data_IF_226905495854
#
_entry.id   IF_226905495854
#
_cell.length_a   1.000
_cell.length_b   1.000
_cell.length_c   1.000
_cell.angle_alpha   90.00
_cell.angle_beta   90.00
_cell.angle_gamma   90.00
#
_symmetry.space_group_name_H-M   'P 1'
#
loop_
_entity.id
_entity.type
_entity.pdbx_description
1 polymer ?
#
# COMPACT_ATOMS: atom_id res chain seq x y z
N UNK A 1 2.39 27.19 6.87
CA UNK A 1 3.60 27.24 6.18
C UNK A 1 4.91 27.24 5.74
N UNK A 2 5.61 26.18 5.51
CA UNK A 2 6.98 26.57 5.61
C UNK A 2 7.56 28.05 4.49
N UNK A 3 8.22 28.63 5.23
CA UNK A 3 8.72 30.00 4.43
C UNK A 3 8.80 29.80 3.21
N UNK A 4 9.45 28.29 2.79
CA UNK A 4 10.04 27.59 1.68
C UNK A 4 8.99 26.89 0.17
N UNK A 5 7.86 26.74 0.87
CA UNK A 5 7.10 26.01 -0.02
C UNK A 5 6.27 26.94 -0.73
N UNK A 6 5.91 26.88 -2.19
CA UNK A 6 4.50 28.24 -2.74
C UNK A 6 4.05 26.82 -3.39
N UNK A 7 2.66 27.08 -2.78
CA UNK A 7 1.61 26.10 -3.25
C UNK A 7 1.61 26.51 -5.10
N UNK A 8 1.04 24.95 -5.63
CA UNK A 8 1.32 25.15 -7.32
C UNK A 8 2.82 24.53 -7.30
N UNK A 9 3.58 24.47 -6.75
CA UNK A 9 4.81 24.14 -7.35
C UNK A 9 5.05 22.56 -6.47
N UNK A 10 5.97 22.25 -7.15
CA UNK A 10 6.87 20.84 -6.79
C UNK A 10 7.88 21.44 -5.29
N UNK A 11 8.43 20.13 -4.12
CA UNK A 11 8.71 20.54 -3.09
C UNK A 11 10.22 21.39 -3.10
N UNK A 12 10.28 22.01 -2.68
CA UNK A 12 11.82 22.61 -2.29
C UNK A 12 12.91 21.47 -2.12
N UNK A 13 14.35 22.23 -2.38
CA UNK A 13 15.17 20.39 -1.96
C UNK A 13 15.14 20.16 -0.74
N UNK A 14 14.89 21.34 -0.05
CA UNK A 14 14.86 21.62 1.55
C UNK A 14 13.60 20.55 2.25
N UNK A 15 12.73 20.25 1.62
CA UNK A 15 11.74 19.65 1.65
C UNK A 15 12.12 18.08 1.45
N UNK A 16 12.55 18.29 -0.03
CA UNK A 16 12.67 16.85 -0.31
C UNK A 16 13.51 15.47 0.34
N UNK A 17 14.34 16.27 1.11
CA UNK A 17 15.40 15.52 1.60
C UNK A 17 15.53 15.46 2.81
N UNK A 18 14.63 15.96 3.84
CA UNK A 18 14.23 16.43 5.02
C UNK A 18 14.43 15.19 5.15
N UNK A 19 14.93 13.97 5.95
CA UNK A 19 14.48 12.74 6.89
C UNK A 19 13.92 12.84 8.17
N UNK A 20 14.23 14.07 8.93
CA UNK A 20 13.53 14.30 10.24
C UNK A 20 11.97 14.20 9.41
N UNK A 21 11.60 15.30 9.34
CA UNK A 21 10.06 15.69 8.83
C UNK A 21 9.79 14.21 8.28
N UNK A 22 10.20 13.53 7.34
CA UNK A 22 9.49 12.51 7.11
C UNK A 22 8.91 11.07 8.28
N UNK A 23 10.02 11.47 9.41
CA UNK A 23 10.45 11.06 10.49
C UNK A 23 9.11 11.12 11.33
N UNK A 24 8.68 12.25 11.54
CA UNK A 24 7.97 12.99 12.05
C UNK A 24 6.59 12.78 11.88
N UNK A 25 6.24 12.58 10.51
CA UNK A 25 5.03 12.19 9.46
C UNK A 25 4.78 10.80 10.32
N UNK A 26 5.30 9.46 9.57
CA UNK A 26 5.36 8.30 10.02
C UNK A 26 4.81 8.53 11.56
N UNK A 27 5.60 9.02 12.22
CA UNK A 27 5.20 8.82 13.68
C UNK A 27 4.05 9.50 13.83
N UNK A 28 2.99 10.69 13.86
CA UNK A 28 2.07 11.47 13.49
C UNK A 28 0.93 10.28 12.95
N UNK A 29 0.79 9.83 11.48
CA UNK A 29 0.28 9.63 10.58
C UNK A 29 -0.20 8.06 10.82
N UNK A 30 -1.52 7.83 10.33
CA UNK A 30 -1.73 6.09 9.95
C UNK A 30 -0.89 5.57 8.50
N UNK A 31 -0.12 4.96 8.34
CA UNK A 31 -0.15 4.43 6.69
C UNK A 31 -0.43 3.05 6.85
N UNK A 32 -0.47 2.40 5.80
CA UNK A 32 -1.00 1.11 4.81
C UNK A 32 0.45 0.55 4.94
N UNK A 33 -0.03 -0.75 5.54
CA UNK A 33 1.24 -1.76 5.22
C UNK A 33 0.51 -2.97 5.12
N UNK A 34 -0.35 -3.13 4.16
CA UNK A 34 -1.33 -4.42 3.71
C UNK A 34 -2.48 -4.50 3.90
N UNK A 35 -2.84 -5.84 3.24
CA UNK A 35 -4.55 -6.23 3.71
C UNK A 35 -4.42 -7.03 4.40
N UNK A 36 -5.95 -7.77 5.32
CA UNK A 36 -6.18 -8.68 5.93
C UNK A 36 -5.72 -10.32 4.80
N UNK A 37 -5.98 -9.95 3.80
CA UNK A 37 -5.56 -10.63 2.46
C UNK A 37 -4.05 -11.23 3.00
N UNK A 38 -2.69 -10.28 3.20
CA UNK A 38 -1.71 -10.70 2.82
C UNK A 38 -1.43 -11.59 4.18
N UNK A 39 -2.12 -11.81 5.56
CA UNK A 39 -2.06 -12.21 6.12
C UNK A 39 -3.05 -12.89 6.77
N UNK A 40 -3.63 -13.58 5.72
CA UNK A 40 -5.23 -14.61 5.86
C UNK A 40 -5.38 -16.06 6.45
N UNK A 41 -4.05 -16.50 6.93
CA UNK A 41 -4.07 -17.66 7.73
C UNK A 41 -3.71 -17.15 9.24
N UNK A 42 -3.99 -18.21 10.05
CA UNK A 42 -3.35 -18.08 11.21
C UNK A 42 -2.11 -18.49 11.18
N UNK A 43 -1.38 -17.76 11.66
CA UNK A 43 0.12 -17.68 11.98
C UNK A 43 1.09 -16.99 10.63
N UNK A 44 0.46 -16.50 9.72
CA UNK A 44 1.24 -16.38 8.61
C UNK A 44 1.50 -14.61 8.71
N UNK A 45 2.17 -14.18 8.06
CA UNK A 45 3.14 -12.64 8.48
C UNK A 45 3.82 -11.96 7.25
N UNK A 46 3.74 -10.82 7.28
CA UNK A 46 4.27 -10.00 6.23
C UNK A 46 5.09 -9.25 6.82
N UNK A 47 6.25 -9.24 6.15
CA UNK A 47 7.35 -7.98 7.34
C UNK A 47 7.92 -6.57 5.94
N UNK A 48 7.88 -5.98 6.60
CA UNK A 48 8.27 -4.52 6.13
C UNK A 48 9.20 -3.41 6.58
N UNK A 49 10.00 -3.11 6.13
CA UNK A 49 10.77 -1.99 6.52
C UNK A 49 10.15 -0.33 6.50
N UNK A 50 10.86 0.32 7.69
CA UNK A 50 10.74 2.09 7.23
C UNK A 50 12.06 2.33 8.23
N UNK A 51 12.38 3.10 7.38
CA UNK A 51 14.05 3.46 7.92
C UNK A 51 14.71 2.67 7.92
N UNK A 52 15.48 2.91 9.17
CA UNK A 52 16.45 1.48 9.57
C UNK A 52 15.75 0.64 10.49
N UNK A 53 14.16 0.49 10.52
CA UNK A 53 13.51 -0.54 11.59
C UNK A 53 12.74 -1.33 10.39
N UNK A 54 12.87 -2.64 10.91
CA UNK A 54 12.43 -3.88 10.13
C UNK A 54 11.12 -4.08 11.29
N UNK A 55 9.73 -4.33 10.43
CA UNK A 55 8.78 -4.54 11.27
C UNK A 55 7.84 -5.80 10.50
N UNK A 56 6.77 -6.43 11.13
CA UNK A 56 6.49 -7.46 10.52
C UNK A 56 4.82 -7.47 11.49
N UNK A 57 3.55 -7.52 10.60
CA UNK A 57 2.32 -7.92 10.64
C UNK A 57 2.33 -9.21 10.93
N UNK A 58 1.22 -9.48 11.70
CA UNK A 58 1.63 -11.51 12.14
C UNK A 58 -0.13 -11.59 12.42
N UNK A 59 -0.98 -12.86 11.85
CA UNK A 59 -1.99 -13.21 12.23
C UNK A 59 -2.02 -14.14 13.60
N UNK A 60 -2.54 -13.57 14.75
CA UNK A 60 -2.32 -14.42 15.21
C UNK A 60 -3.24 -15.92 15.85
N UNK A 61 -2.91 -16.51 16.20
CA UNK A 61 -3.81 -18.23 16.34
C UNK A 61 -4.75 -18.10 16.91
N UNK A 62 -5.37 -16.78 18.02
CA UNK A 62 -6.09 -16.13 18.10
C UNK A 62 -7.17 -15.55 17.07
N UNK A 63 -6.94 -14.93 16.04
CA UNK A 63 -7.52 -13.99 15.33
C UNK A 63 -7.37 -13.31 14.94
N UNK A 64 -6.55 -12.58 15.83
CA UNK A 64 -6.08 -10.88 15.64
C UNK A 64 -4.88 -10.96 15.23
N UNK A 65 -5.09 -9.84 14.37
CA UNK A 65 -3.91 -9.15 13.67
C UNK A 65 -3.17 -8.59 14.34
N UNK A 66 -1.84 -8.38 14.56
CA UNK A 66 -0.88 -7.62 15.52
C UNK A 66 0.73 -6.82 14.45
N UNK A 67 1.04 -6.33 14.79
CA UNK A 67 2.53 -5.37 14.12
C UNK A 67 3.42 -5.68 15.36
N UNK A 68 4.38 -5.99 14.88
CA UNK A 68 5.83 -6.06 15.75
C UNK A 68 6.77 -5.31 15.50
N UNK A 69 7.83 -5.50 16.40
CA UNK A 69 9.41 -4.31 15.59
C UNK A 69 9.83 -5.67 15.71
N UNK A 70 10.32 -6.18 14.56
CA UNK A 70 11.09 -7.33 14.10
C UNK A 70 12.28 -7.69 14.68
N UNK A 71 12.77 -7.92 16.11
CA UNK A 71 14.13 -7.42 17.28
C UNK A 71 13.70 -8.35 18.13
N UNK A 72 14.67 -9.23 18.28
CA UNK A 72 14.52 -9.82 19.67
C UNK A 72 14.86 -9.14 20.76
N UNK A 73 14.55 -9.29 22.17
CA UNK A 73 14.95 -8.80 23.00
C UNK A 73 15.81 -9.51 23.88
N UNK A 74 16.62 -10.19 23.21
CA UNK A 74 17.65 -10.30 23.87
C UNK A 74 19.04 -9.55 23.65
N UNK A 75 19.43 -10.08 21.85
CA UNK A 75 20.49 -9.12 22.07
C UNK A 75 20.25 -8.30 20.17
N UNK A 76 18.99 -8.02 19.92
CA UNK A 76 18.24 -7.08 18.52
C UNK A 76 18.93 -8.09 17.61
N UNK A 77 18.62 -9.47 17.42
CA UNK A 77 18.91 -10.40 16.28
C UNK A 77 17.33 -10.03 15.66
N UNK A 78 17.68 -10.23 13.96
CA UNK A 78 16.29 -9.94 13.55
C UNK A 78 15.28 -11.30 13.59
N UNK A 79 14.07 -11.13 13.75
CA UNK A 79 13.55 -12.36 14.08
C UNK A 79 12.78 -13.49 13.11
N UNK A 80 12.94 -12.45 11.65
CA UNK A 80 11.94 -13.19 10.66
C UNK A 80 12.78 -12.45 9.88
N UNK A 81 13.40 -12.95 8.75
CA UNK A 81 13.92 -12.51 7.42
C UNK A 81 13.65 -12.32 5.98
N UNK A 82 12.38 -13.48 6.24
CA UNK A 82 11.44 -13.81 4.41
C UNK A 82 10.39 -12.49 4.85
N UNK A 83 10.06 -12.21 3.33
CA UNK A 83 9.60 -11.22 3.31
C UNK A 83 7.87 -11.54 3.58
N UNK A 84 7.46 -12.77 3.57
CA UNK A 84 6.12 -13.34 4.13
C UNK A 84 6.43 -15.03 4.52
N UNK A 85 5.43 -15.35 5.32
CA UNK A 85 5.52 -17.03 5.64
C UNK A 85 4.88 -17.08 6.59
N UNK A 86 5.12 -18.12 7.11
CA UNK A 86 4.39 -18.53 8.64
C UNK A 86 4.68 -19.19 9.45
N UNK A 87 4.34 -19.00 10.85
CA UNK A 87 4.62 -19.72 11.86
C UNK A 87 3.86 -20.40 12.44
N UNK A 88 4.29 -21.78 12.57
CA UNK A 88 3.41 -22.86 13.24
C UNK A 88 2.94 -22.56 14.79
N UNK A 89 3.47 -22.31 15.84
CA UNK A 89 3.16 -22.38 17.34
C UNK A 89 3.89 -21.26 17.97
N UNK A 90 5.12 -20.59 17.28
CA UNK A 90 6.15 -19.73 18.32
C UNK A 90 6.73 -18.66 17.45
N UNK A 91 7.15 -17.77 17.80
CA UNK A 91 8.16 -16.85 16.78
C UNK A 91 9.82 -17.20 17.73
N UNK A 92 10.47 -17.75 16.83
CA UNK A 92 11.98 -18.44 17.29
C UNK A 92 13.01 -17.61 16.80
N UNK A 93 13.47 -16.95 17.69
CA UNK A 93 15.17 -16.25 17.25
C UNK A 93 16.02 -17.34 16.82
N UNK A 94 16.50 -17.53 15.60
CA UNK A 94 17.72 -18.41 14.71
C UNK A 94 18.81 -17.67 15.69
N UNK A 95 19.14 -17.00 16.66
CA UNK A 95 20.09 -16.88 17.00
C UNK A 95 20.37 -17.84 18.11
N UNK A 96 19.19 -17.36 19.46
CA UNK A 96 19.90 -17.76 20.57
C UNK A 96 18.36 -18.97 21.04
N UNK A 97 17.95 -19.00 19.77
CA UNK A 97 16.12 -19.93 20.23
C UNK A 97 15.55 -18.89 21.44
N UNK A 98 15.55 -17.76 21.58
CA UNK A 98 15.05 -17.31 22.01
C UNK A 98 13.07 -17.13 21.87
N UNK A 99 12.18 -17.47 22.14
CA UNK A 99 10.98 -17.79 21.79
C UNK A 99 9.82 -17.03 22.39
N UNK A 100 8.96 -16.71 21.20
CA UNK A 100 7.94 -15.37 21.68
C UNK A 100 6.33 -16.14 21.77
N UNK A 101 5.61 -15.83 22.05
CA UNK A 101 4.00 -15.94 21.82
C UNK A 101 3.76 -15.48 20.79
N UNK A 102 2.81 -16.39 20.01
CA UNK A 102 2.31 -15.98 18.27
C UNK A 102 1.89 -14.65 18.57
N UNK A 103 0.60 -14.90 19.70
CA UNK A 103 -0.66 -13.73 19.87
C UNK A 103 -0.13 -12.93 20.17
N UNK A 104 0.53 -12.38 20.88
CA UNK A 104 1.23 -11.29 22.22
C UNK A 104 2.02 -10.93 22.20
N UNK A 105 3.36 -11.60 21.28
CA UNK A 105 4.69 -11.40 21.45
C UNK A 105 5.21 -11.58 22.78
N UNK A 106 4.58 -12.12 23.83
CA UNK A 106 5.04 -11.92 25.19
C UNK A 106 6.51 -13.33 25.07
N UNK A 107 7.42 -12.87 26.06
CA UNK A 107 8.39 -13.98 26.20
C UNK A 107 7.76 -15.28 26.84
N UNK A 108 8.34 -16.60 25.99
CA UNK A 108 7.47 -17.64 26.10
C UNK A 108 8.77 -18.33 26.93
N UNK A 109 10.00 -18.28 26.50
CA UNK A 109 11.30 -19.06 26.84
C UNK A 109 12.56 -18.55 26.43
N UNK A 110 13.03 -18.06 27.49
CA UNK A 110 14.62 -17.51 27.02
C UNK A 110 15.80 -18.72 27.33
N UNK A 111 15.95 -19.57 26.04
CA UNK A 111 17.09 -20.63 26.05
C UNK A 111 18.13 -19.92 26.55
N UNK A 112 18.59 -20.95 27.63
CA UNK A 112 20.29 -20.65 28.08
C UNK A 112 20.29 -19.54 29.19
N UNK A 113 19.11 -18.92 29.89
CA UNK A 113 19.10 -18.34 30.74
C UNK A 113 19.08 -19.19 31.75
N UNK A 114 19.07 -18.79 33.15
CA UNK A 114 18.93 -19.64 34.43
C UNK A 114 16.94 -19.94 34.80
N UNK A 115 17.13 -20.83 35.37
CA UNK A 115 15.79 -21.72 35.47
C UNK A 115 14.54 -21.14 35.66
N UNK A 116 14.80 -20.15 36.84
CA UNK A 116 13.75 -19.09 37.20
C UNK A 116 13.94 -17.79 36.41
N UNK A 117 14.73 -17.78 35.15
CA UNK A 117 14.70 -16.28 34.56
C UNK A 117 13.27 -15.95 33.88
N UNK A 118 12.36 -16.97 33.63
CA UNK A 118 11.35 -16.45 32.87
C UNK A 118 10.15 -16.07 33.84
N UNK A 119 10.13 -16.58 35.08
CA UNK A 119 9.46 -16.20 36.13
C UNK A 119 10.16 -14.61 36.58
N UNK A 120 10.93 -14.07 36.41
CA UNK A 120 11.60 -12.23 36.90
C UNK A 120 11.15 -11.66 36.29
N UNK A 121 11.12 -10.48 36.44
CA UNK A 121 10.91 -9.06 36.21
C UNK A 121 11.60 -8.67 35.48
N UNK A 122 12.99 -9.09 35.40
CA UNK A 122 13.65 -8.80 33.83
C UNK A 122 12.88 -9.46 33.16
N UNK A 123 12.73 -10.59 32.82
CA UNK A 123 11.54 -11.05 31.81
C UNK A 123 10.55 -10.79 31.19
N UNK A 124 9.85 -9.81 31.84
CA UNK A 124 8.55 -9.22 31.85
C UNK A 124 8.65 -8.17 31.08
N UNK A 125 10.17 -7.54 31.02
CA UNK A 125 10.50 -6.66 30.06
C UNK A 125 11.27 -6.91 28.57
N UNK A 126 11.41 -8.74 28.42
CA UNK A 126 11.98 -9.30 27.38
C UNK A 126 10.33 -9.42 26.11
N UNK A 127 9.48 -8.72 25.99
CA UNK A 127 8.80 -8.93 25.40
C UNK A 127 8.52 -8.49 23.93
N UNK A 128 8.11 -8.49 22.68
CA UNK A 128 8.19 -7.95 21.54
C UNK A 128 7.60 -6.82 21.84
N UNK A 129 8.27 -5.28 21.23
CA UNK A 129 7.52 -4.36 20.72
C UNK A 129 6.65 -4.80 20.12
N UNK A 130 5.50 -3.72 20.61
CA UNK A 130 4.15 -4.17 19.93
C UNK A 130 4.20 -2.94 19.10
N UNK A 131 3.29 -2.27 18.31
CA UNK A 131 2.90 -1.24 17.32
C UNK A 131 1.20 -0.97 17.61
N UNK A 132 1.38 -0.28 17.30
CA UNK A 132 -0.69 0.30 17.26
C UNK A 132 -1.38 0.05 15.82
N UNK A 133 -2.31 -1.04 15.56
CA UNK A 133 -2.17 -1.41 14.25
C UNK A 133 -4.01 -1.51 14.01
N UNK A 134 -4.14 -0.70 12.91
CA UNK A 134 -5.87 -0.57 12.87
C UNK A 134 -6.32 -1.13 11.54
N UNK A 135 -7.70 -2.03 11.39
CA UNK A 135 -8.36 -2.69 10.19
C UNK A 135 -9.23 -1.27 9.93
N UNK A 136 -9.23 -0.92 9.01
CA UNK A 136 -10.43 -0.42 8.18
C UNK A 136 -10.27 -0.90 6.94
N UNK A 137 -11.65 -2.34 6.91
CA UNK A 137 -12.56 -2.55 6.02
C UNK A 137 -11.36 -3.30 6.00
N UNK A 138 -10.89 -4.58 6.63
CA UNK A 138 -9.75 -5.16 5.49
C UNK A 138 -8.66 -4.85 5.20
N UNK A 139 -8.59 -3.29 4.66
CA UNK A 139 -6.87 -2.90 4.95
C UNK A 139 -6.28 -2.06 6.20
N UNK A 140 -5.17 -2.47 6.18
CA UNK A 140 -3.77 -2.35 7.38
C UNK A 140 -3.50 -1.36 7.42
N UNK A 141 -3.65 -0.69 8.91
CA UNK A 141 -3.07 1.17 9.05
C UNK A 141 -2.05 0.64 10.38
N UNK A 142 -0.90 1.07 10.10
CA UNK A 142 0.02 1.12 10.69
C UNK A 142 0.24 2.74 11.80
N UNK A 143 0.88 2.96 13.46
CA UNK A 143 0.91 4.21 13.40
C UNK A 143 2.47 3.70 14.32
N UNK A 144 3.27 4.49 14.35
CA UNK A 144 4.65 4.53 15.49
C UNK A 144 4.55 5.06 16.74
N UNK A 145 4.09 6.20 16.48
CA UNK A 145 4.07 7.43 17.71
C UNK A 145 2.66 6.50 18.58
N UNK A 146 3.60 6.70 20.00
CA UNK A 146 2.87 5.16 21.22
C UNK A 146 1.66 6.21 21.79
N UNK A 147 1.79 7.76 22.01
CA UNK A 147 1.21 7.99 22.93
C UNK A 147 -0.12 9.12 21.90
N UNK A 148 -0.45 8.66 20.70
CA UNK A 148 -1.15 9.52 19.72
C UNK A 148 -2.46 8.28 19.70
N UNK A 149 -4.12 8.77 19.59
CA UNK A 149 -5.07 8.44 20.01
C UNK A 149 -5.45 8.53 18.57
N UNK A 150 -5.28 10.07 17.86
CA UNK A 150 -5.96 10.40 17.09
C UNK A 150 -6.19 9.42 15.57
N UNK A 151 -8.07 9.11 15.40
CA UNK A 151 -8.15 8.40 14.14
C UNK A 151 -8.57 9.55 12.98
N UNK A 152 -8.67 10.61 13.40
CA UNK A 152 -9.38 11.30 12.26
C UNK A 152 -8.99 11.01 11.14
N UNK A 153 -7.99 10.43 10.44
CA UNK A 153 -7.53 9.89 8.79
C UNK A 153 -8.34 8.57 9.03
N UNK A 154 -8.37 7.78 9.88
CA UNK A 154 -8.64 6.74 9.54
C UNK A 154 -10.35 6.36 9.52
N UNK A 155 -10.87 7.46 9.90
CA UNK A 155 -12.59 7.66 10.15
C UNK A 155 -12.76 8.30 8.68
N UNK A 156 -12.03 9.55 8.18
CA UNK A 156 -12.27 9.90 7.23
C UNK A 156 -12.35 8.87 6.09
N UNK A 157 -11.17 8.37 6.14
CA UNK A 157 -10.83 7.46 4.96
C UNK A 157 -12.04 5.70 4.90
N UNK A 158 -12.60 5.85 6.28
CA UNK A 158 -13.42 4.60 5.84
C UNK A 158 -14.49 5.07 5.77
N UNK A 159 -15.38 6.59 5.99
CA UNK A 159 -16.45 6.98 5.40
C UNK A 159 -16.11 7.16 4.03
N UNK A 160 -15.10 7.68 3.45
CA UNK A 160 -15.31 7.89 1.92
C UNK A 160 -15.00 5.54 1.16
N UNK A 161 -14.42 5.53 1.73
CA UNK A 161 -13.93 4.25 1.63
C UNK A 161 -14.97 2.92 1.46
N UNK A 162 -15.61 3.26 2.62
CA UNK A 162 -16.79 2.04 2.74
C UNK A 162 -18.05 1.90 1.55
N UNK A 163 -18.74 2.89 1.39
CA UNK A 163 -19.51 2.90 -0.02
C UNK A 163 -19.17 1.77 -1.20
N UNK A 164 -17.65 1.69 -1.45
CA UNK A 164 -17.24 1.29 -2.30
C UNK A 164 -16.81 -0.21 -2.04
N UNK A 165 -15.99 -0.46 -1.08
CA UNK A 165 -15.45 -1.83 -0.47
C UNK A 165 -16.22 -2.53 0.34
N UNK A 166 -17.29 -1.91 0.53
CA UNK A 166 -17.71 -2.84 2.17
C UNK A 166 -18.03 -4.30 1.35
N UNK A 167 -19.02 -4.05 0.47
CA UNK A 167 -19.45 -5.22 -0.73
C UNK A 167 -18.07 -6.05 -1.07
N UNK A 168 -17.01 -6.41 -0.64
CA UNK A 168 -15.91 -7.06 -1.08
C UNK A 168 -15.61 -7.77 0.18
N UNK A 169 -15.88 -7.64 1.51
CA UNK A 169 -16.26 -7.61 2.45
C UNK A 169 -14.41 -8.35 3.02
N UNK A 170 -13.52 -7.54 3.10
CA UNK A 170 -12.13 -8.19 2.94
C UNK A 170 -11.90 -8.41 4.50
N UNK A 171 -12.30 -8.33 5.32
CA UNK A 171 -12.33 -8.44 6.94
C UNK A 171 -12.21 -9.73 7.20
N UNK A 172 -13.33 -10.16 6.44
CA UNK A 172 -13.65 -12.02 6.30
C UNK A 172 -12.33 -12.92 5.47
N UNK A 173 -12.05 -14.29 6.00
CA UNK A 173 -10.65 -14.45 5.79
C UNK A 173 -11.45 -15.21 4.10
N UNK A 174 -11.84 -14.43 3.05
CA UNK A 174 -12.39 -15.02 1.82
C UNK A 174 -11.01 -14.79 0.99
N UNK A 175 -9.78 -13.72 1.33
CA UNK A 175 -9.42 -13.71 0.66
C UNK A 175 -7.65 -14.17 0.85
N UNK A 176 -7.06 -14.43 -0.13
CA UNK A 176 -5.67 -14.63 0.40
C UNK A 176 -4.08 -13.90 -0.85
N UNK A 177 -2.98 -13.88 0.05
CA UNK A 177 -2.14 -13.49 -0.75
C UNK A 177 -1.44 -14.51 -2.19
N UNK A 178 -1.46 -13.80 -3.18
CA UNK A 178 -0.77 -14.86 -4.55
C UNK A 178 0.44 -14.43 -4.64
N UNK A 179 0.49 -13.44 -4.34
CA UNK A 179 2.09 -13.23 -4.61
C UNK A 179 2.63 -11.63 -3.76
N UNK A 180 3.81 -11.52 -3.18
CA UNK A 180 3.74 -10.27 -2.90
C UNK A 180 5.42 -10.10 -3.31
N UNK A 181 5.55 -8.89 -3.57
CA UNK A 181 7.11 -8.30 -4.33
C UNK A 181 7.36 -7.48 -3.38
N UNK A 182 8.65 -7.21 -3.54
CA UNK A 182 9.50 -5.86 -2.26
C UNK A 182 10.38 -5.61 -3.30
N UNK A 183 10.59 -4.31 -3.77
CA UNK A 183 11.76 -3.77 -4.63
C UNK A 183 12.43 -2.41 -3.89
N UNK A 184 13.47 -2.71 -3.78
CA UNK A 184 14.24 -1.14 -3.58
C UNK A 184 14.76 -0.64 -4.38
N UNK A 185 14.40 0.73 -4.26
CA UNK A 185 14.81 1.85 -5.58
C UNK A 185 15.48 2.74 -4.87
N UNK A 186 16.15 3.48 -5.71
CA UNK A 186 17.32 4.23 -5.43
C UNK A 186 16.48 5.99 -5.80
N UNK A 187 14.97 6.09 -5.30
CA UNK A 187 14.72 7.00 -5.13
C UNK A 187 13.85 7.98 -3.84
N UNK A 188 13.89 8.96 -4.04
CA UNK A 188 13.44 9.79 -2.98
C UNK A 188 11.40 8.99 -2.96
N UNK A 189 11.16 8.85 -1.47
CA UNK A 189 9.80 8.42 -1.40
C UNK A 189 8.52 8.84 -2.07
N UNK A 190 8.86 10.49 -1.85
CA UNK A 190 8.01 11.61 -2.35
C UNK A 190 7.84 11.80 -3.76
N UNK A 191 9.18 11.29 -4.30
CA UNK A 191 8.87 11.74 -5.93
C UNK A 191 8.13 10.23 -6.49
N UNK A 192 8.21 9.08 -5.63
CA UNK A 192 7.12 7.80 -6.23
C UNK A 192 5.81 8.35 -6.02
N UNK A 193 5.60 8.93 -4.57
CA UNK A 193 4.02 9.48 -4.28
C UNK A 193 3.67 10.52 -5.24
N UNK A 194 4.78 11.31 -5.62
CA UNK A 194 4.12 12.15 -6.84
C UNK A 194 3.41 11.91 -8.18
N UNK A 195 4.72 10.85 -8.83
CA UNK A 195 4.77 10.34 -9.92
C UNK A 195 3.43 9.55 -10.36
N UNK A 196 3.00 9.17 -8.73
CA UNK A 196 1.73 8.20 -8.80
C UNK A 196 0.33 8.99 -8.61
N UNK A 197 0.70 10.42 -8.35
CA UNK A 197 -0.38 10.76 -8.54
C UNK A 197 -1.40 11.36 -9.75
N UNK A 198 -0.42 10.96 -10.43
CA UNK A 198 -1.14 11.78 -11.95
C UNK A 198 -0.60 10.76 -12.73
N UNK A 199 -0.99 10.83 -14.64
CA UNK A 199 -0.38 9.73 -15.42
C UNK A 199 -0.44 10.49 -16.63
N UNK A 200 -0.05 11.62 -16.66
CA UNK A 200 0.85 12.72 -18.08
C UNK A 200 1.69 12.13 -18.26
N UNK A 201 2.66 11.26 -17.57
CA UNK A 201 3.73 10.88 -18.39
C UNK A 201 3.51 9.40 -19.00
N UNK A 202 2.52 9.03 -18.68
CA UNK A 202 1.94 7.38 -19.00
C UNK A 202 1.54 7.26 -20.63
N UNK A 203 1.60 8.61 -21.37
CA UNK A 203 1.25 8.48 -22.63
C UNK A 203 2.72 7.99 -23.15
N UNK A 204 3.77 8.40 -23.22
CA UNK A 204 5.14 8.35 -23.75
C UNK A 204 5.70 7.35 -23.17
N UNK A 205 5.56 6.90 -21.58
CA UNK A 205 6.30 5.72 -20.70
C UNK A 205 5.54 4.29 -20.38
N UNK A 206 4.77 4.63 -20.68
CA UNK A 206 3.51 3.45 -20.05
C UNK A 206 2.75 2.64 -20.99
N UNK A 207 3.38 2.17 -22.37
CA UNK A 207 2.83 1.45 -23.50
C UNK A 207 1.81 0.56 -23.44
N UNK A 208 2.54 -0.66 -22.46
CA UNK A 208 1.89 -1.01 -21.73
C UNK A 208 0.75 -1.38 -21.42
N UNK A 209 0.77 -0.17 -20.27
CA UNK A 209 -0.70 0.19 -19.53
C UNK A 209 -2.11 0.32 -20.39
N UNK A 210 -1.31 1.60 -21.83
CA UNK A 210 -2.73 2.06 -22.29
C UNK A 210 -2.69 1.17 -23.14
N UNK A 211 -2.22 -0.26 -23.30
CA UNK A 211 -3.18 -0.99 -23.80
C UNK A 211 -4.77 -1.47 -23.22
N UNK A 212 -4.65 -1.82 -21.62
CA UNK A 212 -5.98 -1.39 -20.43
C UNK A 212 -7.04 -0.54 -20.76
N UNK A 213 -6.36 0.88 -20.46
CA UNK A 213 -6.66 2.20 -20.37
C UNK A 213 -6.75 3.04 -21.19
N UNK A 214 -7.60 4.04 -21.24
CA UNK A 214 -7.36 5.10 -22.14
C UNK A 214 -6.63 5.94 -21.43
N UNK A 215 -5.00 6.81 -22.09
CA UNK A 215 -4.52 7.63 -21.72
C UNK A 215 -5.09 9.27 -21.01
N UNK A 216 -6.29 9.27 -21.16
CA UNK A 216 -7.24 10.16 -19.77
C UNK A 216 -7.65 9.87 -18.86
N UNK A 217 -7.78 8.61 -19.01
CA UNK A 217 -8.35 7.77 -18.32
C UNK A 217 -8.79 8.11 -16.54
N UNK A 218 -7.26 8.64 -15.87
CA UNK A 218 -7.13 9.22 -14.62
C UNK A 218 -6.97 10.67 -14.65
N UNK A 219 -6.69 11.79 -15.54
CA UNK A 219 -6.83 12.60 -15.37
C UNK A 219 -8.26 13.54 -15.68
N UNK A 220 -9.30 13.31 -15.92
CA UNK A 220 -10.62 13.65 -16.44
C UNK A 220 -10.51 14.02 -18.14
N UNK A 221 -10.82 13.26 -18.99
CA UNK A 221 -10.37 13.73 -20.23
C UNK A 221 -11.82 14.65 -20.79
N UNK A 222 -11.13 15.52 -21.93
CA UNK A 222 -12.57 16.18 -22.96
C UNK A 222 -12.19 14.83 -24.10
N UNK A 223 -11.60 13.69 -24.24
CA UNK A 223 -11.62 12.75 -25.39
C UNK A 223 -12.73 12.55 -25.62
N UNK A 224 -13.78 12.55 -26.92
CA UNK A 224 -15.28 12.20 -27.20
C UNK A 224 -15.21 10.41 -26.96
N UNK A 225 -13.81 9.57 -27.31
CA UNK A 225 -14.15 8.41 -27.49
C UNK A 225 -14.05 7.46 -26.18
N UNK A 226 -13.34 8.51 -25.52
CA UNK A 226 -13.30 8.05 -23.50
C UNK A 226 -14.87 7.95 -22.98
N UNK A 227 -15.02 9.70 -23.25
CA UNK A 227 -16.21 10.26 -22.54
C UNK A 227 -17.49 9.24 -23.07
N UNK A 228 -17.66 8.51 -24.33
CA UNK A 228 -18.45 7.11 -24.47
C UNK A 228 -18.46 6.14 -24.00
N UNK A 229 -17.20 5.68 -23.80
CA UNK A 229 -16.63 4.93 -22.99
C UNK A 229 -17.07 4.65 -21.67
N UNK A 230 -16.95 5.92 -21.17
CA UNK A 230 -17.26 6.02 -19.91
C UNK A 230 -18.69 5.62 -19.38
N UNK A 231 -19.20 6.70 -20.33
CA UNK A 231 -20.66 6.62 -20.04
C UNK A 231 -21.02 5.44 -20.16
N UNK A 232 -20.84 4.49 -20.92
CA UNK A 232 -21.01 3.26 -21.17
C UNK A 232 -21.06 2.61 -19.44
N UNK A 233 -20.00 2.66 -19.55
CA UNK A 233 -19.30 1.82 -18.21
C UNK A 233 -20.08 2.09 -16.92
N UNK A 234 -20.71 3.30 -16.70
CA UNK A 234 -21.27 4.19 -15.98
C UNK A 234 -22.76 3.13 -15.79
N UNK A 235 -23.01 3.25 -16.97
CA UNK A 235 -24.69 2.56 -17.49
C UNK A 235 -24.94 1.42 -16.78
N UNK A 236 -23.45 0.71 -17.38
CA UNK A 236 -23.08 -0.87 -16.35
C UNK A 236 -23.16 -0.93 -15.21
N UNK A 237 -22.50 -0.26 -14.55
CA UNK A 237 -22.30 0.11 -13.33
C UNK A 237 -23.55 0.28 -12.25
N UNK A 238 -24.30 1.63 -12.87
CA UNK A 238 -25.52 1.81 -11.62
C UNK A 238 -26.37 0.43 -12.34
N UNK A 239 -26.30 -0.02 -12.97
CA UNK A 239 -27.26 -1.42 -13.25
C UNK A 239 -27.03 -2.54 -12.38
N UNK A 240 -25.60 -2.81 -11.94
CA UNK A 240 -25.23 -3.35 -10.88
C UNK A 240 -25.42 -2.99 -9.36
N UNK A 241 -25.46 -1.53 -9.20
CA UNK A 241 -25.23 -1.21 -7.76
C UNK A 241 -24.02 -0.52 -7.55
N UNK A 242 -22.57 -0.69 -8.41
CA UNK A 242 -21.45 -0.58 -8.44
C UNK A 242 -21.37 0.88 -8.19
N UNK A 243 -20.56 1.15 -7.21
CA UNK A 243 -20.38 2.47 -6.44
C UNK A 243 -18.92 3.11 -8.15
N UNK A 244 -19.38 4.23 -8.12
CA UNK A 244 -17.91 4.67 -9.23
C UNK A 244 -17.37 5.90 -9.91
N UNK A 245 -18.62 7.25 -8.77
CA UNK A 245 -18.03 8.73 -8.89
C UNK A 245 -16.94 8.71 -7.44
N UNK A 246 -16.24 9.70 -8.33
CA UNK A 246 -15.65 10.44 -6.69
C UNK A 246 -15.98 11.08 -6.07
N UNK A 247 -16.32 10.90 -4.91
CA UNK A 247 -16.70 12.20 -4.14
C UNK A 247 -15.91 12.61 -2.76
N UNK A 248 -14.60 12.18 -2.92
CA UNK A 248 -13.30 12.62 -2.05
C UNK A 248 -12.70 13.58 -2.19
N UNK A 249 -12.19 14.27 -3.15
CA UNK A 249 -11.28 14.33 -3.66
C UNK A 249 -11.54 16.33 -2.96
N UNK A 250 -12.50 16.82 -3.18
CA UNK A 250 -13.04 18.12 -2.90
C UNK A 250 -13.18 18.62 -1.04
N UNK A 251 -13.39 16.97 -0.56
CA UNK A 251 -13.63 16.93 0.83
C UNK A 251 -12.88 16.82 1.57
N UNK A 252 -11.67 16.17 1.10
CA UNK A 252 -10.61 15.58 1.88
C UNK A 252 -8.98 15.43 1.12
N UNK A 253 -7.91 15.22 1.36
CA UNK A 253 -6.85 15.58 1.21
C UNK A 253 -5.87 14.38 1.58
N UNK A 254 -6.52 13.03 2.18
CA UNK A 254 -5.88 11.96 2.42
C UNK A 254 -6.29 10.82 1.93
N UNK A 255 -7.36 11.00 1.09
CA UNK A 255 -7.95 9.27 0.07
C UNK A 255 -8.77 9.71 -0.70
N UNK A 256 -8.54 9.23 -1.60
CA UNK A 256 -9.50 9.59 -2.84
C UNK A 256 -9.92 7.48 -3.65
N UNK A 257 -10.69 8.04 -3.87
CA UNK A 257 -11.43 6.43 -4.18
C UNK A 257 -12.07 6.81 -5.98
N UNK A 258 -12.27 5.97 -6.90
CA UNK A 258 -12.83 6.67 -8.26
C UNK A 258 -12.89 5.00 -8.85
N UNK A 259 -14.01 4.78 -9.65
CA UNK A 259 -14.07 3.45 -11.01
C UNK A 259 -13.75 3.90 -11.93
N UNK A 260 -12.67 3.83 -12.55
CA UNK A 260 -12.20 3.67 -14.14
C UNK A 260 -12.55 2.27 -14.92
N UNK A 261 -13.18 2.67 -16.35
CA UNK A 261 -13.52 1.51 -17.10
C UNK A 261 -12.14 1.00 -17.90
N UNK A 262 -12.27 -0.42 -18.35
CA UNK A 262 -11.06 -1.01 -19.13
C UNK A 262 -11.58 -0.65 -21.11
N UNK A 263 -10.72 -0.76 -21.19
CA UNK A 263 -11.19 -0.51 -22.82
C UNK A 263 -11.84 -1.66 -23.73
N UNK A 264 -12.26 -1.41 -24.49
CA UNK A 264 -13.38 -2.59 -25.08
C UNK A 264 -12.85 -3.83 -25.19
N UNK A 265 -13.69 -4.69 -24.99
CA UNK A 265 -13.04 -6.53 -24.62
C UNK A 265 -11.84 -6.47 -23.83
N UNK A 266 -11.75 -5.61 -22.96
CA UNK A 266 -10.70 -6.11 -21.71
C UNK A 266 -11.31 -6.59 -20.17
N UNK A 267 -10.78 -7.57 -19.50
CA UNK A 267 -11.81 -8.05 -18.65
C UNK A 267 -11.42 -7.89 -17.19
N UNK A 268 -9.60 -7.75 -17.17
CA UNK A 268 -8.86 -7.68 -16.54
C UNK A 268 -8.03 -6.88 -16.62
N UNK A 269 -7.10 -6.35 -15.81
CA UNK A 269 -5.44 -5.72 -15.76
C UNK A 269 -4.86 -6.86 -16.15
N UNK A 270 -4.82 -7.54 -17.46
CA UNK A 270 -3.83 -8.42 -17.73
C UNK A 270 -3.23 -8.08 -19.00
N UNK A 271 -2.64 -8.23 -20.08
CA UNK A 271 -1.94 -7.28 -20.79
C UNK A 271 -2.85 -7.45 -22.52
N UNK A 272 -2.82 -8.96 -22.30
CA UNK A 272 -4.09 -9.68 -23.64
C UNK A 272 -6.00 -9.41 -23.14
N UNK A 273 -5.89 -8.73 -21.89
CA UNK A 273 -7.12 -8.63 -21.63
C UNK A 273 -8.35 -9.43 -20.87
N UNK A 274 -7.79 -10.88 -20.94
CA UNK A 274 -8.42 -11.89 -20.32
C UNK A 274 -8.53 -12.13 -19.09
N UNK A 275 -9.43 -12.93 -18.13
CA UNK A 275 -9.35 -12.33 -16.88
C UNK A 275 -8.01 -13.38 -16.10
N UNK A 276 -7.06 -12.34 -14.99
CA UNK A 276 -6.27 -12.48 -14.32
C UNK A 276 -6.57 -14.22 -13.70
N UNK A 277 -8.08 -14.18 -13.06
CA UNK A 277 -8.39 -15.16 -12.28
C UNK A 277 -9.37 -15.92 -12.30
N UNK A 278 -10.00 -17.13 -12.54
CA UNK A 278 -11.52 -17.80 -13.13
C UNK A 278 -12.46 -17.96 -11.70
N UNK A 279 -11.55 -17.29 -10.44
CA UNK A 279 -12.53 -17.04 -9.42
C UNK A 279 -12.56 -15.23 -8.90
N UNK A 280 -13.76 -14.94 -9.05
CA UNK A 280 -14.67 -13.36 -8.90
C UNK A 280 -14.48 -12.68 -7.92
N UNK A 281 -14.33 -12.08 -7.10
CA UNK A 281 -14.15 -11.56 -5.89
C UNK A 281 -15.24 -10.22 -5.37
N UNK A 282 -15.35 -9.98 -4.65
CA UNK A 282 -16.59 -8.85 -3.63
C UNK A 282 -17.56 -9.01 -4.46
N UNK A 283 -18.23 -8.01 -5.10
CA UNK A 283 -19.70 -8.08 -5.02
C UNK A 283 -20.06 -8.50 -7.29
N UNK A 284 -18.85 -8.99 -7.50
CA UNK A 284 -19.26 -8.92 -9.04
C UNK A 284 -19.41 -9.99 -9.29
N UNK A 285 -20.56 -10.55 -10.19
CA UNK A 285 -21.07 -11.30 -11.25
C UNK A 285 -20.69 -11.99 -12.29
N UNK A 286 -19.48 -10.45 -12.75
CA UNK A 286 -18.82 -10.73 -14.30
C UNK A 286 -17.53 -10.27 -14.14
N UNK A 287 -16.67 -10.20 -15.32
CA UNK A 287 -15.78 -9.60 -15.67
C UNK A 287 -16.40 -8.39 -15.92
N UNK A 288 -15.09 -7.12 -16.70
CA UNK A 288 -15.17 -6.45 -16.96
C UNK A 288 -15.95 -4.90 -16.23
N UNK A 289 -15.42 -5.05 -14.57
CA UNK A 289 -16.38 -3.90 -14.01
C UNK A 289 -15.89 -2.14 -14.01
N UNK A 290 -14.15 -2.46 -14.59
CA UNK A 290 -13.74 -1.95 -14.89
C UNK A 290 -12.90 -2.00 -13.31
N UNK A 291 -11.76 -0.98 -13.00
CA UNK A 291 -11.18 -1.06 -11.87
C UNK A 291 -11.45 0.15 -10.66
N UNK A 292 -11.81 -0.14 -9.77
CA UNK A 292 -11.95 0.81 -8.65
C UNK A 292 -10.25 0.91 -8.17
N UNK A 293 -10.20 2.13 -8.61
CA UNK A 293 -8.91 2.37 -7.69
C UNK A 293 -8.83 3.43 -6.91
N UNK A 294 -7.66 3.42 -5.84
CA UNK A 294 -8.36 3.89 -4.27
C UNK A 294 -6.70 4.56 -3.79
N UNK A 295 -5.98 5.48 -3.44
CA UNK A 295 -5.42 5.83 -2.89
C UNK A 295 -5.21 6.54 -1.55
N UNK A 296 -4.38 5.88 -0.36
CA UNK A 296 -4.14 6.82 0.99
C UNK A 296 -3.01 7.40 1.10
N UNK A 297 -3.04 8.64 1.78
CA UNK A 297 -1.70 9.03 2.04
C UNK A 297 -1.43 8.75 3.54
N UNK A 298 -0.15 8.67 4.00
CA UNK A 298 0.96 9.15 3.01
C UNK A 298 1.53 7.87 1.71
N UNK A 299 1.51 6.66 1.48
CA UNK A 299 2.27 6.10 1.13
C UNK A 299 1.29 4.61 0.11
N UNK A 300 0.53 4.66 -0.02
CA UNK A 300 -0.60 3.62 -0.98
C UNK A 300 -1.63 4.01 -2.02
N UNK A 301 -1.45 2.86 -3.17
CA UNK A 301 -2.23 3.22 -4.11
C UNK A 301 -3.26 1.34 -4.15
N UNK A 302 -4.93 1.39 -4.30
CA UNK A 302 -4.64 -0.23 -4.22
C UNK A 302 -5.49 -0.05 -5.62
N UNK A 303 -5.79 -1.46 -6.77
CA UNK A 303 -6.45 -1.68 -7.87
C UNK A 303 -7.02 -2.71 -7.72
N UNK A 304 -8.45 -2.39 -7.38
CA UNK A 304 -9.92 -3.84 -7.39
C UNK A 304 -9.72 -3.72 -8.57
N UNK A 305 -10.12 -5.40 -9.07
CA UNK A 305 -10.75 -5.53 -10.59
C UNK A 305 -11.88 -6.41 -10.22
N UNK A 306 -12.34 -7.48 -11.19
CA UNK A 306 -13.34 -8.17 -10.77
C UNK A 306 -13.03 -9.40 -10.21
N UNK A 307 -11.43 -9.85 -10.29
CA UNK A 307 -10.86 -10.97 -9.83
C UNK A 307 -9.51 -11.10 -9.07
N UNK A 308 -9.09 -10.09 -8.78
CA UNK A 308 -8.24 -9.55 -7.80
C UNK A 308 -7.71 -8.37 -7.57
N UNK A 309 -7.32 -7.88 -6.51
CA UNK A 309 -6.71 -6.86 -6.06
C UNK A 309 -5.24 -6.57 -5.80
N UNK A 310 -4.65 -5.82 -6.33
CA UNK A 310 -3.33 -4.70 -6.83
C UNK A 310 -2.86 -3.98 -5.50
N UNK A 311 -2.19 -4.17 -4.64
CA UNK A 311 -2.22 -3.09 -3.80
C UNK A 311 -0.46 -3.00 -3.90
N UNK A 312 -0.28 -1.65 -3.65
CA UNK A 312 0.79 -0.61 -3.75
C UNK A 312 1.01 0.01 -2.67
N UNK A 313 2.60 0.15 -2.03
CA UNK A 313 2.65 0.88 -1.16
C UNK A 313 4.53 1.06 -0.83
N UNK A 314 4.36 2.26 -0.42
CA UNK A 314 6.27 3.00 -0.56
C UNK A 314 6.42 3.28 0.81
N UNK A 315 7.57 2.58 1.58
CA UNK A 315 8.10 3.48 2.58
C UNK A 315 9.55 3.83 2.27
N UNK A 316 9.95 4.71 3.28
CA UNK A 316 11.28 5.65 3.16
C UNK A 316 12.33 4.61 3.72
N UNK A 317 13.28 4.54 2.90
CA UNK A 317 14.52 3.95 3.84
C UNK A 317 15.45 5.14 4.38
N UNK A 318 15.75 6.02 3.52
CA UNK A 318 16.43 7.37 3.78
C UNK A 318 15.96 8.35 2.91
N UNK A 319 16.65 9.46 2.66
CA UNK A 319 16.34 10.76 1.60
C UNK A 319 16.03 9.86 0.27
N UNK A 320 17.41 9.39 -0.14
CA UNK A 320 17.41 9.36 -1.69
C UNK A 320 17.12 7.77 -1.74
N UNK A 321 15.98 6.80 -0.58
CA UNK A 321 16.04 5.41 -1.00
C UNK A 321 14.65 4.90 -0.34
N UNK A 322 13.55 4.08 -0.88
CA UNK A 322 12.65 3.98 -1.05
C UNK A 322 12.39 2.30 -1.32
N UNK A 323 11.48 1.62 -0.47
CA UNK A 323 11.03 0.50 -0.87
C UNK A 323 9.69 0.25 -1.55
N UNK A 324 9.70 -0.32 -2.78
CA UNK A 324 7.56 -0.35 -2.84
C UNK A 324 7.47 -1.87 -2.59
N UNK A 325 6.32 -1.88 -2.00
CA UNK A 325 5.78 -3.31 -1.93
C UNK A 325 4.91 -3.68 -2.61
N UNK A 326 4.49 -4.74 -3.69
CA UNK A 326 3.49 -4.85 -4.36
C UNK A 326 3.06 -6.24 -3.65
N UNK A 327 0.97 -6.15 -3.67
CA UNK A 327 0.81 -7.75 -3.30
C UNK A 327 -0.41 -7.90 -3.97
N UNK A 328 -0.35 -9.38 -4.66
CA UNK A 328 -1.48 -9.54 -5.74
C UNK A 328 -2.60 -10.37 -4.67
N UNK A 329 -3.78 -10.18 -4.07
CA UNK A 329 -4.61 -10.68 -3.28
C UNK A 329 -5.72 -11.44 -4.54
N UNK A 330 -5.87 -12.43 -4.23
CA UNK A 330 -7.19 -12.96 -5.02
C UNK A 330 -8.07 -14.27 -4.12
N UNK A 331 -9.47 -15.09 -4.86
CA UNK A 331 -10.26 -15.44 -3.63
C UNK A 331 -9.59 -16.52 -2.81
N UNK A 332 -9.92 -17.02 -2.22
CA UNK A 332 -9.36 -17.82 -1.00
C UNK A 332 -9.09 -19.27 -1.64
N UNK A 333 -9.94 -19.72 -2.29
CA UNK A 333 -10.28 -21.01 -3.12
C UNK A 333 -9.32 -21.17 -4.61
N UNK A 334 -8.88 -19.80 -4.79
CA UNK A 334 -8.43 -20.15 -6.55
C UNK A 334 -6.92 -20.48 -6.16
N UNK A 335 -6.49 -21.29 -7.10
CA UNK A 335 -5.65 -22.00 -7.01
C UNK A 335 -4.60 -21.55 -8.30
N UNK A 336 -2.82 -21.45 -7.79
CA UNK A 336 -2.15 -21.04 -8.87
C UNK A 336 -2.18 -22.28 -9.88
N UNK A 337 -1.82 -21.94 -11.29
CA UNK A 337 -1.88 -22.51 -12.24
C UNK A 337 -2.95 -23.74 -12.54
N UNK A 338 -4.16 -23.10 -12.10
CA UNK A 338 -5.60 -23.94 -12.43
C UNK A 338 -6.52 -22.58 -12.89
N UNK A 339 -6.67 -21.78 -11.81
CA UNK A 339 -7.07 -20.18 -11.69
C UNK A 339 -6.48 -19.45 -12.16
N UNK A 340 -5.58 -18.98 -11.54
CA UNK A 340 -4.53 -18.12 -11.99
C UNK A 340 -2.83 -18.63 -12.46
N UNK A 341 -2.93 -17.94 -13.52
CA UNK A 341 -0.87 -17.93 -13.61
C UNK A 341 -0.41 -16.75 -12.88
N UNK A 342 0.66 -16.75 -12.25
CA UNK A 342 1.50 -15.96 -11.54
C UNK A 342 1.61 -14.45 -12.42
N UNK A 343 2.26 -15.17 -13.62
CA UNK A 343 3.29 -14.01 -14.68
C UNK A 343 1.73 -13.37 -15.25
N UNK A 344 0.68 -13.94 -15.88
CA UNK A 344 -0.43 -13.38 -16.42
C UNK A 344 -1.15 -11.88 -15.60
N UNK A 345 -1.08 -12.32 -14.35
CA UNK A 345 -1.52 -11.86 -13.11
C UNK A 345 -0.97 -10.24 -12.63
N UNK A 346 0.80 -11.00 -12.59
CA UNK A 346 1.45 -9.79 -12.22
C UNK A 346 2.34 -8.54 -13.13
N UNK A 347 2.62 -9.12 -14.34
CA UNK A 347 2.98 -8.49 -15.33
C UNK A 347 2.71 -7.02 -15.82
N UNK A 348 1.44 -6.68 -15.89
CA UNK A 348 0.89 -5.51 -15.83
C UNK A 348 1.44 -4.18 -15.22
N UNK A 349 1.17 -4.74 -13.64
CA UNK A 349 1.72 -3.80 -12.45
C UNK A 349 3.30 -3.59 -12.11
N UNK A 350 3.88 -5.37 -12.70
CA UNK A 350 5.44 -5.76 -12.81
C UNK A 350 6.47 -4.58 -13.78
N UNK A 351 5.95 -4.45 -14.94
CA UNK A 351 6.07 -3.76 -15.73
C UNK A 351 6.33 -2.02 -15.75
N UNK A 352 5.25 -1.67 -15.03
CA UNK A 352 4.82 -0.80 -15.14
C UNK A 352 5.31 0.23 -13.93
N UNK A 353 5.39 -0.64 -12.72
CA UNK A 353 6.49 -0.10 -12.09
C UNK A 353 7.75 -0.13 -12.30
N UNK A 354 8.14 -1.21 -12.92
CA UNK A 354 9.56 -0.95 -13.40
C UNK A 354 10.23 0.59 -14.38
N UNK A 355 9.19 0.74 -14.79
CA UNK A 355 8.79 2.06 -15.98
C UNK A 355 8.87 3.31 -15.08
N UNK A 356 8.20 3.21 -13.82
CA UNK A 356 8.37 3.98 -13.29
C UNK A 356 9.21 4.26 -12.39
N UNK A 357 10.18 3.02 -12.00
CA UNK A 357 11.28 3.31 -10.81
C UNK A 357 12.45 4.78 -11.71
N UNK A 358 12.96 4.11 -13.06
CA UNK A 358 13.25 4.87 -14.47
C UNK A 358 12.92 5.98 -13.81
N UNK A 359 11.75 7.05 -14.07
CA UNK A 359 11.31 8.39 -13.58
C UNK A 359 11.72 8.81 -12.45
N UNK A 360 11.09 8.03 -11.39
CA UNK A 360 11.86 8.24 -9.87
C UNK A 360 13.01 8.58 -9.41
N UNK A 361 13.56 7.78 -10.28
CA UNK A 361 14.91 7.87 -9.97
C UNK A 361 15.33 8.83 -10.68
N UNK A 362 15.51 9.22 -11.73
CA UNK A 362 15.73 10.07 -12.58
C UNK A 362 14.77 11.91 -11.55
N UNK A 363 14.17 11.97 -11.24
CA UNK A 363 12.98 13.13 -10.32
C UNK A 363 14.53 13.35 -9.36
N UNK A 364 14.40 12.55 -8.55
CA UNK A 364 15.25 12.48 -7.30
C UNK A 364 17.01 12.56 -8.02
N UNK A 365 16.88 12.62 -8.44
CA UNK A 365 18.49 13.39 -9.29
C UNK A 365 18.86 14.46 -9.47
N UNK A 366 17.44 14.96 -10.17
CA UNK A 366 16.75 16.29 -10.49
C UNK A 366 17.19 16.83 -9.46
N UNK A 367 16.49 16.54 -8.99
CA UNK A 367 15.84 17.40 -7.57
C UNK A 367 17.26 17.42 -6.24
N UNK A 368 18.60 16.94 -6.58
CA UNK A 368 19.54 16.97 -5.67
C UNK A 368 21.04 17.63 -6.73
N UNK A 369 20.42 18.32 -7.96
CA UNK A 369 21.35 19.19 -8.63
C UNK A 369 21.40 20.37 -7.82
N UNK A 370 22.22 21.14 -7.68
CA UNK A 370 22.80 22.02 -7.50
C UNK A 370 22.03 23.48 -8.15
N UNK A 371 21.37 23.36 -9.21
CA UNK A 371 20.23 23.76 -10.04
C UNK A 371 19.29 23.59 -10.12
N UNK A 372 18.43 22.63 -8.98
CA UNK A 372 17.05 22.45 -8.94
C UNK A 372 16.44 23.84 -8.11
N UNK A 373 15.50 23.52 -9.12
CA UNK A 373 14.12 24.71 -8.45
C UNK A 373 12.86 24.02 -8.59
N UNK A 374 11.72 24.20 -8.00
CA UNK A 374 10.75 23.91 -7.78
C UNK A 374 9.90 23.99 -9.03
N UNK A 375 9.43 22.92 -9.88
CA UNK A 375 8.77 22.78 -11.24
C UNK A 375 7.36 23.42 -11.05
N UNK A 376 6.49 24.12 -11.34
CA UNK A 376 4.84 23.95 -11.49
C UNK A 376 3.93 23.23 -11.90
N UNK A 377 3.16 23.04 -11.19
CA UNK A 377 2.49 22.04 -11.77
C UNK A 377 1.15 22.38 -12.74
N UNK A 378 1.17 21.65 -13.56
CA UNK A 378 -0.23 21.83 -14.16
C UNK A 378 -1.84 21.85 -13.93
N UNK A 379 -2.96 22.08 -14.44
CA UNK A 379 -4.03 22.14 -14.39
C UNK A 379 -4.30 20.46 -13.81
N UNK A 380 -3.65 19.30 -15.19
CA UNK A 380 -3.63 17.92 -15.18
C UNK A 380 -2.77 17.38 -13.67
N UNK A 381 -2.11 17.73 -13.25
CA UNK A 381 -1.75 17.61 -11.94
C UNK A 381 -2.18 18.00 -10.60
N UNK A 382 -3.32 18.48 -10.62
CA UNK A 382 -3.86 19.12 -9.55
C UNK A 382 -4.04 17.92 -8.11
N UNK A 383 -3.48 17.11 -8.51
CA UNK A 383 -3.62 15.52 -7.32
C UNK A 383 -2.06 15.77 -7.08
N UNK A 384 -1.04 15.99 -7.45
CA UNK A 384 -0.22 16.38 -7.04
C UNK A 384 0.24 17.35 -6.10
N UNK A 385 -0.69 18.24 -6.28
CA UNK A 385 -0.42 19.68 -5.91
C UNK A 385 -1.60 19.44 -4.32
N UNK A 386 -2.33 18.43 -4.45
CA UNK A 386 -3.29 18.40 -3.19
C UNK A 386 -2.21 17.63 -1.96
N UNK A 387 -1.02 16.40 -2.89
CA UNK A 387 -0.06 15.69 -2.06
C UNK A 387 0.62 16.48 -1.01
N UNK A 388 1.36 17.88 -2.51
CA UNK A 388 2.30 18.36 -1.82
C UNK A 388 2.03 19.07 -0.42
N UNK A 389 0.47 19.74 -0.64
CA UNK A 389 0.07 20.32 0.11
C UNK A 389 -0.52 20.02 1.60
N UNK A 390 -0.84 18.47 1.09
CA UNK A 390 -1.42 17.36 2.32
C UNK A 390 0.23 17.38 3.39
N UNK A 391 0.67 17.22 2.64
CA UNK A 391 2.85 17.33 3.12
C UNK A 391 3.10 17.86 3.73
N UNK A 392 3.07 18.82 3.13
CA UNK A 392 3.56 20.09 3.89
C UNK A 392 3.24 20.24 5.17
N UNK A 393 1.24 20.26 4.93
CA UNK A 393 0.68 20.87 6.50
C UNK A 393 0.84 19.60 8.02
N UNK A 394 0.99 18.74 7.32
CA UNK A 394 0.99 17.35 8.35
C UNK A 394 2.66 16.99 8.95
N UNK A 395 3.62 16.77 7.82
CA UNK A 395 5.10 16.91 8.06
C UNK A 395 5.81 17.97 9.14
N UNK A 396 5.17 19.04 9.44
CA UNK A 396 5.81 20.10 10.07
C UNK A 396 5.65 20.10 11.96
#
# INVERSE_FOLDING_TARGET
MTKDYLDGYSFPKSIIFDLDRMKKLFNKKWFFVGTRGDVSSKGSFLTFQLFNESYFILHGLDGKIRAFVNRCAHQSARLVNDNYGKFNSRIICQNHQWSYNINDGTLFKASRMPKDFNDSDAAKNCNLDTLKLEEVSGLLFLRLGKNETDKTDLNIMSEVISPYISAYNLSNDEYKLAYHEREVINANWLTVMINNRECCHCTVNHKGLLKLFSDNSFNGSSDPKYLELFEKAVKRWESKDLPWKEDAFDKHDCTRIARYPLKEGYKSTSFDGKPCSSKLIGPHKDYDEGTLSFWFNPNAWIHFTSDHIATNWVLPLSEKKCVVYTSWIVHKDAKENIDYEYKHMTDVWKVTNAEDVVLCQSMTDGANSEFYKPGIFSKDESHCRQFCNWYVNYSS
#
